data_IF_498958439340
#
_entry.id   IF_498958439340
#
_cell.length_a   1.000
_cell.length_b   1.000
_cell.length_c   1.000
_cell.angle_alpha   90.00
_cell.angle_beta   90.00
_cell.angle_gamma   90.00
#
_symmetry.space_group_name_H-M   'P 1'
#
loop_
_entity.id
_entity.type
_entity.pdbx_description
1 polymer ?
#
# COMPACT_ATOMS: atom_id res chain seq x y z
N UNK A 1 -5.59 6.93 18.61
CA UNK A 1 -6.48 8.39 18.07
C UNK A 1 -7.31 8.45 18.77
N UNK A 2 -7.60 9.79 19.63
CA UNK A 2 -8.60 9.95 19.96
C UNK A 2 -10.12 10.21 19.29
N UNK A 3 -11.30 9.57 19.37
CA UNK A 3 -12.02 9.33 18.40
C UNK A 3 -12.51 10.55 18.10
N UNK A 4 -13.09 11.53 18.89
CA UNK A 4 -13.29 13.10 18.76
C UNK A 4 -12.18 13.96 17.21
N UNK A 5 -11.33 13.65 17.64
CA UNK A 5 -10.30 14.49 16.42
C UNK A 5 -10.13 13.36 15.10
N UNK A 6 -10.70 12.44 14.78
CA UNK A 6 -10.70 11.72 13.44
C UNK A 6 -11.29 12.29 12.42
N UNK A 7 -12.24 13.16 12.65
CA UNK A 7 -13.03 14.14 11.83
C UNK A 7 -11.98 15.42 11.61
N UNK A 8 -10.51 15.69 12.24
CA UNK A 8 -10.12 16.08 12.12
C UNK A 8 -8.93 16.22 11.08
N UNK A 9 -8.88 14.60 11.19
CA UNK A 9 -7.46 14.25 10.36
C UNK A 9 -7.45 13.62 9.13
N UNK A 10 -9.09 13.38 8.96
CA UNK A 10 -8.91 12.83 8.29
C UNK A 10 -9.36 14.11 6.45
N UNK A 11 -9.52 13.25 5.24
CA UNK A 11 -9.75 14.13 4.27
C UNK A 11 -10.91 13.64 3.99
N UNK A 12 -12.24 14.02 3.77
CA UNK A 12 -13.53 13.54 3.58
C UNK A 12 -13.90 14.15 1.84
N UNK A 13 -13.45 12.67 0.83
CA UNK A 13 -13.31 12.85 -0.31
C UNK A 13 -15.18 12.39 -1.17
N UNK A 14 -15.76 13.63 -1.72
CA UNK A 14 -17.37 12.77 -2.35
C UNK A 14 -17.47 12.31 -3.30
N UNK A 15 -16.21 12.58 -4.17
CA UNK A 15 -16.49 12.14 -5.92
C UNK A 15 -15.38 11.11 -5.89
N UNK A 16 -14.99 10.44 -7.27
CA UNK A 16 -14.00 9.51 -7.53
C UNK A 16 -13.32 10.18 -9.04
N UNK A 17 -12.98 10.91 -9.01
CA UNK A 17 -12.47 11.99 -10.11
C UNK A 17 -11.04 12.04 -9.71
N UNK A 18 -10.07 12.16 -10.96
CA UNK A 18 -8.96 12.05 -10.58
C UNK A 18 -7.52 13.24 -10.19
N UNK A 19 -8.80 14.25 -9.02
CA UNK A 19 -8.26 15.19 -8.63
C UNK A 19 -8.85 14.93 -7.23
N UNK A 20 -7.87 15.06 -6.39
CA UNK A 20 -8.14 14.89 -4.59
C UNK A 20 -9.15 16.09 -4.48
N UNK A 21 -10.72 16.55 -4.65
CA UNK A 21 -11.53 17.46 -3.86
C UNK A 21 -11.72 17.28 -2.62
N UNK A 22 -11.28 17.94 -1.55
CA UNK A 22 -12.04 17.56 -0.38
C UNK A 22 -13.09 18.65 0.36
N UNK A 23 -14.16 18.43 0.52
CA UNK A 23 -15.44 18.81 1.21
C UNK A 23 -15.27 19.55 2.62
N UNK A 24 -14.72 20.95 2.64
CA UNK A 24 -14.52 21.18 4.00
C UNK A 24 -16.31 21.92 4.80
N UNK A 25 -16.80 21.49 3.95
CA UNK A 25 -18.70 21.65 4.43
C UNK A 25 -18.77 20.23 5.10
N UNK A 26 -18.55 19.26 4.38
CA UNK A 26 -18.96 18.08 4.83
C UNK A 26 -17.65 17.79 6.12
N UNK A 27 -16.49 17.89 5.86
CA UNK A 27 -15.93 17.44 7.48
C UNK A 27 -16.63 18.44 8.48
N UNK A 28 -16.57 19.52 8.35
CA UNK A 28 -17.51 20.23 9.43
C UNK A 28 -18.60 19.97 10.13
N UNK A 29 -19.42 19.01 9.06
CA UNK A 29 -20.75 18.53 10.00
C UNK A 29 -20.22 17.26 10.43
N UNK A 30 -19.67 16.70 9.87
CA UNK A 30 -19.08 15.14 10.51
C UNK A 30 -17.77 15.69 12.14
N UNK A 31 -17.40 16.59 12.01
CA UNK A 31 -16.90 16.68 13.59
C UNK A 31 -17.95 16.94 14.76
N UNK A 32 -19.39 17.00 14.78
CA UNK A 32 -20.06 17.08 15.66
C UNK A 32 -20.76 15.72 15.87
N UNK A 33 -20.69 14.71 15.10
CA UNK A 33 -21.23 13.17 15.05
C UNK A 33 -20.19 12.72 16.01
N UNK A 34 -20.80 11.41 16.97
CA UNK A 34 -20.00 11.25 17.88
C UNK A 34 -19.17 9.88 17.04
N UNK A 35 -17.66 10.08 17.53
CA UNK A 35 -17.22 9.16 16.25
C UNK A 35 -17.08 7.72 16.53
N UNK A 36 -17.67 7.16 17.46
CA UNK A 36 -18.05 5.66 18.12
C UNK A 36 -19.62 5.25 17.81
N UNK A 37 -20.28 6.08 16.69
CA UNK A 37 -21.42 5.87 15.55
C UNK A 37 -20.73 5.61 14.27
N UNK A 38 -19.50 5.89 13.72
CA UNK A 38 -18.53 5.51 12.71
C UNK A 38 -17.98 4.21 12.86
N UNK A 39 -16.98 4.87 14.10
CA UNK A 39 -15.27 4.16 14.72
C UNK A 39 -16.19 2.56 15.30
N UNK A 40 -16.64 1.76 14.65
CA UNK A 40 -17.10 0.07 14.98
C UNK A 40 -16.32 -0.85 13.69
N UNK A 41 -15.05 0.38 12.88
CA UNK A 41 -14.47 -0.35 11.85
C UNK A 41 -12.91 -0.41 12.22
N UNK A 42 -12.18 -1.28 11.72
CA UNK A 42 -10.58 -2.08 11.68
C UNK A 42 -10.06 -1.30 10.57
N UNK A 43 -9.55 -1.25 10.25
CA UNK A 43 -8.43 -0.61 8.98
C UNK A 43 -7.75 -2.34 8.65
N UNK A 44 -8.14 -3.31 7.97
CA UNK A 44 -7.24 -4.31 7.88
C UNK A 44 -6.66 -4.11 6.63
N UNK A 45 -5.38 -4.56 6.67
CA UNK A 45 -4.28 -4.04 5.05
C UNK A 45 -3.48 -5.74 5.17
N UNK A 46 -4.05 -6.30 4.73
CA UNK A 46 -3.19 -7.44 3.51
C UNK A 46 -1.93 -7.15 3.80
N UNK A 47 -0.96 -8.10 4.72
CA UNK A 47 0.60 -7.24 3.66
C UNK A 47 1.47 -9.04 3.42
N UNK A 48 1.86 -8.49 2.29
CA UNK A 48 2.47 -9.70 1.45
C UNK A 48 4.24 -9.99 1.45
N UNK A 49 4.36 -11.11 1.79
CA UNK A 49 6.08 -11.07 1.62
C UNK A 49 6.17 -11.53 0.02
N UNK A 50 7.32 -10.58 -0.69
CA UNK A 50 7.44 -10.81 -2.20
C UNK A 50 8.96 -11.41 -1.63
N UNK A 51 9.80 -12.68 -2.30
CA UNK A 51 10.69 -12.79 -2.88
C UNK A 51 11.37 -12.31 -4.11
N UNK A 52 12.17 -11.80 -4.48
CA UNK A 52 12.75 -11.45 -5.39
C UNK A 52 14.24 -11.48 -5.72
N UNK A 53 14.46 -12.34 -7.20
CA UNK A 53 16.06 -12.91 -7.80
C UNK A 53 16.51 -11.68 -8.01
N UNK A 54 17.43 -11.24 -8.41
CA UNK A 54 18.57 -10.33 -8.90
C UNK A 54 19.77 -10.57 -9.21
N UNK A 55 20.10 -9.98 -10.94
CA UNK A 55 21.89 -10.47 -10.83
C UNK A 55 22.26 -9.10 -10.29
N UNK A 56 23.66 -8.92 -9.60
CA UNK A 56 24.48 -8.43 -9.83
C UNK A 56 25.19 -7.89 -10.68
N UNK A 57 26.16 -6.49 -10.51
CA UNK A 57 26.79 -6.38 -11.76
C UNK A 57 28.02 -7.16 -12.05
N UNK A 58 28.71 -7.99 -11.15
CA UNK A 58 29.18 -8.73 -11.08
C UNK A 58 29.13 -10.21 -11.41
N UNK A 59 27.77 -10.42 -11.88
CA UNK A 59 27.26 -11.89 -12.28
C UNK A 59 26.78 -12.42 -11.15
N UNK A 60 26.90 -12.31 -9.98
CA UNK A 60 26.55 -13.08 -8.80
C UNK A 60 24.86 -12.74 -8.84
N UNK A 61 24.12 -13.94 -8.83
CA UNK A 61 22.68 -14.33 -8.17
C UNK A 61 22.09 -14.05 -6.73
N UNK A 62 21.33 -13.01 -6.08
CA UNK A 62 21.14 -12.81 -4.99
C UNK A 62 19.78 -12.59 -5.23
N UNK A 63 19.27 -12.74 -3.56
CA UNK A 63 17.59 -12.67 -3.40
C UNK A 63 17.22 -11.82 -2.63
N UNK A 64 16.06 -11.53 -2.44
CA UNK A 64 16.14 -10.38 -1.29
C UNK A 64 14.42 -10.42 -0.82
N UNK A 65 14.00 -10.13 0.01
CA UNK A 65 12.67 -10.39 0.86
C UNK A 65 12.16 -8.78 0.62
N UNK A 66 11.03 -8.58 0.16
CA UNK A 66 10.02 -7.53 0.65
C UNK A 66 8.77 -7.43 1.21
N UNK A 67 8.54 -6.19 2.09
CA UNK A 67 7.07 -6.64 2.39
C UNK A 67 6.23 -5.43 1.92
N UNK A 68 5.13 -5.60 1.41
CA UNK A 68 4.30 -5.01 0.90
C UNK A 68 3.00 -5.09 1.54
N UNK A 69 2.10 -3.78 1.69
CA UNK A 69 0.71 -3.69 2.09
C UNK A 69 -0.21 -3.44 0.54
N UNK A 70 -0.87 -4.39 0.49
CA UNK A 70 -1.72 -4.06 -0.71
C UNK A 70 -3.19 -3.71 -0.45
N UNK A 71 -3.94 -2.77 -0.70
CA UNK A 71 -5.22 -2.68 -0.97
C UNK A 71 -6.06 -3.79 -1.66
N UNK A 72 -6.11 -4.96 -1.48
CA UNK A 72 -6.70 -5.80 -2.09
C UNK A 72 -8.21 -5.82 -1.90
N UNK A 73 -8.95 -4.30 -1.85
CA UNK A 73 -10.49 -4.71 -2.02
C UNK A 73 -11.26 -4.20 -3.34
N UNK A 74 -10.01 -3.99 -4.02
CA UNK A 74 -10.56 -3.87 -5.53
C UNK A 74 -10.08 -4.76 -6.50
N UNK A 75 -9.37 -5.67 -6.28
CA UNK A 75 -8.41 -6.04 -6.72
C UNK A 75 -9.62 -7.47 -7.48
N UNK A 76 -10.18 -7.74 -8.67
CA UNK A 76 -11.62 -8.08 -8.94
C UNK A 76 -11.19 -9.74 -9.29
N UNK A 77 -9.76 -10.45 -9.42
CA UNK A 77 -8.87 -11.54 -10.27
C UNK A 77 -7.73 -11.72 -9.66
N UNK A 78 -7.17 -12.57 -9.74
CA UNK A 78 -5.57 -12.99 -9.36
C UNK A 78 -4.58 -12.37 -10.31
N UNK A 79 -5.10 -12.52 -11.55
CA UNK A 79 -4.02 -11.58 -12.53
C UNK A 79 -4.28 -9.85 -12.61
N UNK A 80 -5.31 -9.47 -12.22
CA UNK A 80 -5.00 -8.16 -11.57
C UNK A 80 -4.24 -7.47 -10.48
N UNK A 81 -4.22 -9.21 -9.12
CA UNK A 81 -3.19 -8.43 -8.48
C UNK A 81 -2.01 -9.29 -8.47
N UNK A 82 -1.62 -9.80 -9.57
CA UNK A 82 -0.23 -10.01 -10.06
C UNK A 82 0.66 -9.26 -10.97
N UNK A 83 -0.28 -8.20 -11.63
CA UNK A 83 0.42 -7.03 -12.36
C UNK A 83 0.39 -6.12 -11.59
N UNK A 84 -0.56 -5.58 -10.66
CA UNK A 84 -0.61 -4.42 -9.21
C UNK A 84 1.16 -5.21 -8.69
N UNK A 85 1.06 -6.16 -8.44
CA UNK A 85 2.51 -6.31 -7.70
C UNK A 85 3.84 -6.56 -8.34
N UNK A 86 3.64 -6.87 -9.50
CA UNK A 86 4.77 -6.49 -10.58
C UNK A 86 5.00 -5.22 -10.56
N UNK A 87 3.99 -4.81 -10.95
CA UNK A 87 4.40 -2.82 -11.03
C UNK A 87 4.72 -2.26 -9.85
N UNK A 88 4.21 -2.81 -8.60
CA UNK A 88 5.02 -1.90 -7.63
C UNK A 88 6.58 -2.53 -7.26
N UNK A 89 6.97 -3.43 -7.77
CA UNK A 89 7.96 -4.26 -7.34
C UNK A 89 8.98 -3.69 -8.43
N UNK A 90 8.55 -3.51 -9.87
CA UNK A 90 9.17 -2.42 -10.92
C UNK A 90 9.85 -1.09 -10.73
N UNK A 91 9.03 0.04 -10.01
CA UNK A 91 8.81 0.87 -9.42
C UNK A 91 9.91 1.22 -8.19
N UNK A 92 9.78 -0.22 -7.59
CA UNK A 92 10.96 0.09 -6.48
C UNK A 92 11.89 -0.65 -6.50
N UNK A 93 12.56 -1.44 -7.33
CA UNK A 93 13.47 -1.59 -8.32
C UNK A 93 14.01 -0.33 -9.00
N UNK A 94 13.43 0.03 -10.05
CA UNK A 94 13.96 1.57 -11.11
C UNK A 94 14.66 2.63 -10.22
N UNK A 95 13.45 3.01 -8.85
CA UNK A 95 14.00 3.86 -7.80
C UNK A 95 15.08 3.19 -7.02
N UNK A 96 15.62 2.11 -7.00
CA UNK A 96 16.53 1.36 -6.25
C UNK A 96 17.49 1.80 -7.18
N UNK A 97 17.75 1.32 -8.11
CA UNK A 97 18.78 1.40 -9.57
C UNK A 97 19.09 2.85 -9.94
N UNK A 98 18.09 3.40 -9.57
CA UNK A 98 18.63 4.85 -10.09
C UNK A 98 19.27 5.87 -9.10
N UNK A 99 19.24 4.79 -7.54
CA UNK A 99 19.90 5.39 -6.43
C UNK A 99 20.99 5.03 -6.41
N UNK A 100 21.16 4.06 -6.75
CA UNK A 100 22.48 2.97 -6.86
C UNK A 100 22.98 2.54 -8.32
N UNK A 101 23.65 3.88 -8.82
CA UNK A 101 23.66 2.98 -9.93
C UNK A 101 24.92 2.57 -10.50
N UNK A 102 25.83 2.04 -9.36
CA UNK A 102 27.26 1.42 -9.22
C UNK A 102 26.84 0.06 -8.81
N UNK A 103 25.72 -0.08 -8.57
CA UNK A 103 25.41 -1.55 -7.91
C UNK A 103 23.86 -1.36 -8.42
N UNK A 104 23.24 -1.91 -9.39
CA UNK A 104 22.01 -2.17 -9.88
C UNK A 104 21.79 -3.82 -9.56
N UNK A 105 20.20 -3.58 -9.17
CA UNK A 105 19.35 -4.71 -9.31
C UNK A 105 19.00 -5.38 -10.87
N UNK A 106 19.83 -5.91 -11.90
CA UNK A 106 19.58 -6.31 -12.75
C UNK A 106 18.89 -7.90 -13.23
N UNK A 107 18.05 -7.73 -14.42
CA UNK A 107 17.35 -8.82 -14.43
C UNK A 107 16.37 -9.44 -13.53
N UNK A 108 15.49 -8.62 -12.59
CA UNK A 108 15.10 -9.18 -11.13
C UNK A 108 13.78 -9.79 -11.44
N UNK A 109 13.62 -10.85 -11.24
CA UNK A 109 12.12 -11.39 -11.23
C UNK A 109 11.61 -11.87 -9.56
N UNK A 110 10.41 -12.09 -10.04
CA UNK A 110 9.64 -12.18 -8.96
C UNK A 110 9.23 -13.72 -8.69
N UNK A 111 10.28 -14.29 -7.62
CA UNK A 111 9.84 -15.54 -7.35
C UNK A 111 8.98 -16.33 -6.61
N UNK A 112 8.33 -15.28 -5.45
CA UNK A 112 6.76 -16.20 -4.64
C UNK A 112 6.54 -14.84 -3.91
N UNK A 113 5.04 -14.99 -3.64
CA UNK A 113 4.34 -14.05 -3.45
C UNK A 113 3.33 -14.54 -1.97
N UNK A 114 4.11 -14.43 -1.18
CA UNK A 114 2.79 -14.74 0.23
C UNK A 114 2.17 -14.26 0.81
N UNK A 115 0.94 -14.23 1.35
CA UNK A 115 0.13 -14.10 2.38
C UNK A 115 0.81 -14.09 3.77
N UNK A 116 1.17 -12.86 4.33
CA UNK A 116 1.60 -13.15 6.16
C UNK A 116 1.07 -12.77 6.47
N UNK A 117 0.10 -12.21 6.89
CA UNK A 117 -0.99 -11.26 8.05
C UNK A 117 -1.94 -10.35 7.41
N UNK A 118 -2.78 -10.37 8.06
CA UNK A 118 -3.75 -8.77 7.95
C UNK A 118 -3.46 -8.09 9.32
N UNK A 119 -2.49 -6.91 8.65
CA UNK A 119 -2.42 -5.87 9.60
C UNK A 119 -3.20 -5.07 10.10
N UNK A 120 -3.92 -5.15 11.38
CA UNK A 120 -5.40 -4.65 11.67
C UNK A 120 -5.05 -3.67 12.67
N UNK A 121 -5.19 -2.38 12.34
CA UNK A 121 -5.47 -1.55 13.26
C UNK A 121 -6.77 -1.45 13.70
N UNK A 122 -7.61 -1.76 14.44
CA UNK A 122 -8.57 -1.56 15.30
C UNK A 122 -8.62 0.58 15.75
N UNK A 123 -9.23 0.90 15.66
CA UNK A 123 -9.73 2.54 15.74
C UNK A 123 -11.11 2.45 16.95
N UNK A 124 -10.90 2.82 17.67
CA UNK A 124 -11.49 3.38 19.04
C UNK A 124 -11.43 4.59 19.70
#
# INVERSE_FOLDING_TARGET
>A
MHPSKFFEEVGCRTHMDVFEQYDPYVKEQLKNVHPLNFIKTRVTLPVFKITISYSTIKGNLRHTEKYIVLDNSHLESSDSFNFYVESNVQMECDSYNSANPKNPMLDYMIKNIEFVCDAVLPIG
#
